data_IF_248107492488
#
_entry.id   IF_248107492488
#
_cell.length_a   1.000
_cell.length_b   1.000
_cell.length_c   1.000
_cell.angle_alpha   90.00
_cell.angle_beta   90.00
_cell.angle_gamma   90.00
#
_symmetry.space_group_name_H-M   'P 1'
#
loop_
_entity.id
_entity.type
_entity.pdbx_description
1 polymer ?
#
# COMPACT_ATOMS: atom_id res chain seq x y z
N UNK A 1 -13.67 8.03 -15.95
CA UNK A 1 -12.27 7.34 -16.36
C UNK A 1 -11.06 8.00 -15.41
N UNK A 2 -10.39 6.94 -14.72
CA UNK A 2 -9.10 7.39 -13.21
C UNK A 2 -8.40 8.37 -13.85
N UNK A 3 -7.66 9.45 -13.35
CA UNK A 3 -7.05 10.38 -13.42
C UNK A 3 -5.77 9.99 -12.42
N UNK A 4 -4.37 9.86 -12.67
CA UNK A 4 -3.29 9.94 -12.56
C UNK A 4 -2.48 10.92 -12.56
N UNK A 5 -1.54 10.83 -11.50
CA UNK A 5 -1.09 12.07 -10.65
C UNK A 5 0.75 11.06 -10.31
N UNK A 6 1.65 11.82 -11.21
CA UNK A 6 3.24 11.24 -11.15
C UNK A 6 3.84 12.17 -10.99
N UNK A 7 4.77 11.95 -10.20
CA UNK A 7 5.94 13.02 -9.52
C UNK A 7 7.29 12.28 -9.35
N UNK A 8 8.04 13.39 -9.63
CA UNK A 8 9.85 13.36 -9.47
C UNK A 8 10.41 13.78 -7.89
N UNK A 9 11.31 13.22 -7.61
CA UNK A 9 11.56 13.65 -6.24
C UNK A 9 10.64 13.99 -5.16
N UNK A 10 9.63 13.00 -5.47
CA UNK A 10 9.12 12.60 -4.18
C UNK A 10 9.47 10.95 -3.07
N UNK A 11 9.42 11.29 -2.16
CA UNK A 11 9.78 10.31 -1.08
C UNK A 11 7.88 9.51 -1.11
N UNK A 12 6.79 9.73 -1.39
CA UNK A 12 5.71 9.17 -1.40
C UNK A 12 4.58 10.36 -1.80
N UNK A 13 3.87 9.67 -1.94
CA UNK A 13 2.37 10.44 -2.45
C UNK A 13 1.04 9.85 -2.32
N UNK A 14 -0.17 10.64 -1.90
CA UNK A 14 -1.54 9.93 -1.70
C UNK A 14 -2.12 11.14 -1.97
N UNK A 15 -3.79 10.19 -2.34
CA UNK A 15 -4.21 11.40 -2.99
C UNK A 15 -5.67 10.68 -1.81
N UNK A 16 -6.53 11.14 -1.53
CA UNK A 16 -7.92 11.52 -0.83
C UNK A 16 -9.02 12.34 -0.76
N UNK A 17 -10.34 12.13 -1.42
CA UNK A 17 -11.12 13.23 -1.58
C UNK A 17 -10.81 14.95 -2.17
N UNK A 18 -10.18 14.60 -3.05
CA UNK A 18 -9.67 15.57 -3.84
C UNK A 18 -8.15 16.43 -3.38
N UNK A 19 -8.02 15.70 -1.88
CA UNK A 19 -6.75 16.33 -1.19
C UNK A 19 -5.37 15.30 -1.97
N UNK A 20 -4.14 16.13 -2.54
CA UNK A 20 -3.30 15.31 -2.93
C UNK A 20 -1.68 15.47 -1.52
N UNK A 21 -1.46 14.60 -1.32
CA UNK A 21 -0.39 14.80 -0.02
C UNK A 21 1.13 14.43 -0.82
N UNK A 22 1.95 15.14 -0.68
CA UNK A 22 3.47 14.81 -1.18
C UNK A 22 4.36 15.12 -0.27
N UNK A 23 5.43 14.25 0.13
CA UNK A 23 6.73 14.23 0.18
C UNK A 23 7.79 14.46 -0.07
N UNK A 24 8.35 15.13 -0.17
CA UNK A 24 9.77 15.44 -1.03
C UNK A 24 11.01 15.27 -0.33
N UNK A 25 12.06 14.97 -0.84
CA UNK A 25 13.10 14.28 -0.44
C UNK A 25 14.07 15.29 0.63
N UNK A 26 13.77 16.27 0.18
CA UNK A 26 14.18 17.81 1.39
C UNK A 26 13.89 17.92 2.91
N UNK A 27 12.61 16.99 3.31
CA UNK A 27 11.90 16.91 4.06
C UNK A 27 10.60 17.83 4.45
N UNK A 28 10.66 18.21 3.43
CA UNK A 28 8.93 18.88 2.97
C UNK A 28 7.89 18.12 3.11
N UNK A 29 6.91 18.65 3.42
CA UNK A 29 5.38 17.43 2.93
C UNK A 29 4.80 18.38 2.79
N UNK A 30 3.77 18.36 1.42
CA UNK A 30 2.60 19.99 1.36
C UNK A 30 1.20 18.95 0.93
N UNK A 31 -0.14 19.01 1.76
CA UNK A 31 -1.00 19.07 1.20
C UNK A 31 -1.61 20.08 0.06
N UNK A 32 -2.18 19.66 -0.85
CA UNK A 32 -2.62 19.97 -1.93
C UNK A 32 -4.08 20.03 -2.11
N UNK A 33 -5.21 20.75 -2.81
CA UNK A 33 -5.83 20.89 -3.10
C UNK A 33 -6.12 20.50 -4.55
N UNK A 34 -6.67 19.51 -5.13
CA UNK A 34 -6.98 19.13 -6.19
C UNK A 34 -8.67 19.81 -6.98
N UNK A 35 -8.28 20.77 -7.77
CA UNK A 35 -9.21 21.72 -8.34
C UNK A 35 -9.79 20.57 -9.54
N UNK A 36 -10.95 21.27 -10.17
CA UNK A 36 -11.70 20.62 -11.75
C UNK A 36 -10.99 20.67 -12.84
N UNK A 37 -9.87 21.53 -12.50
CA UNK A 37 -9.23 22.62 -13.62
C UNK A 37 -7.86 21.32 -13.45
N UNK A 38 -7.88 20.28 -13.10
CA UNK A 38 -6.11 20.41 -12.49
C UNK A 38 -5.06 20.71 -12.11
N UNK A 39 -5.82 21.70 -11.32
CA UNK A 39 -4.76 23.11 -10.65
C UNK A 39 -4.53 22.51 -9.44
N UNK A 40 -3.56 22.40 -8.86
CA UNK A 40 -2.83 21.98 -7.06
C UNK A 40 -2.55 23.40 -6.82
N UNK A 41 -3.37 23.72 -5.46
CA UNK A 41 -3.64 24.64 -4.38
C UNK A 41 -2.94 24.17 -3.30
N UNK A 42 -2.05 24.51 -2.49
CA UNK A 42 -1.05 24.44 -1.44
C UNK A 42 -1.94 24.89 -0.40
N UNK A 43 -2.46 23.90 0.67
CA UNK A 43 -3.79 24.23 1.26
C UNK A 43 -2.79 23.94 2.95
N UNK A 44 -1.94 23.16 3.08
CA UNK A 44 -0.97 22.87 4.23
C UNK A 44 0.72 22.43 3.89
N UNK A 45 1.38 23.21 4.55
CA UNK A 45 2.66 22.46 4.25
C UNK A 45 3.60 22.60 5.84
N UNK A 46 4.61 21.78 5.99
CA UNK A 46 5.48 21.57 7.19
C UNK A 46 6.62 20.92 6.20
N UNK A 47 8.09 21.11 7.56
CA UNK A 47 9.03 20.19 7.40
C UNK A 47 8.95 19.79 8.18
N UNK A 48 9.75 18.14 8.21
CA UNK A 48 9.76 16.93 9.02
C UNK A 48 11.30 17.33 9.42
N UNK A 49 11.58 17.77 10.80
CA UNK A 49 12.68 18.19 11.36
C UNK A 49 13.79 16.81 11.26
N UNK A 50 12.91 15.59 11.95
CA UNK A 50 13.38 14.59 12.32
C UNK A 50 14.30 13.98 10.63
N UNK A 51 13.83 14.18 9.59
CA UNK A 51 14.45 14.04 8.36
C UNK A 51 15.54 14.62 7.89
N UNK A 52 16.68 13.58 8.24
CA UNK A 52 18.47 13.72 7.83
C UNK A 52 18.62 13.12 6.35
N UNK A 53 19.48 14.01 5.53
CA UNK A 53 19.75 13.81 4.33
C UNK A 53 20.00 11.72 3.94
N UNK A 54 20.09 11.08 4.88
CA UNK A 54 20.14 9.48 4.51
C UNK A 54 19.05 9.22 4.38
N UNK A 55 17.84 9.68 5.29
CA UNK A 55 16.33 9.19 5.27
C UNK A 55 15.39 9.55 3.85
N UNK A 56 14.37 8.93 4.33
CA UNK A 56 13.05 9.12 2.61
C UNK A 56 11.96 9.26 4.04
N UNK A 57 10.86 9.74 3.14
CA UNK A 57 9.59 9.18 3.49
C UNK A 57 9.33 7.79 2.72
N UNK A 58 8.62 7.07 3.86
CA UNK A 58 8.59 5.32 3.71
C UNK A 58 6.62 5.30 4.00
N UNK A 59 5.89 6.15 4.32
CA UNK A 59 4.60 6.03 4.31
C UNK A 59 4.09 7.49 4.47
N UNK A 60 2.93 7.51 3.55
CA UNK A 60 2.28 8.50 3.74
C UNK A 60 0.54 8.25 3.76
N UNK A 61 -0.33 8.72 4.45
CA UNK A 61 -1.58 8.94 4.22
C UNK A 61 -2.24 9.46 4.51
N UNK A 62 -3.61 10.29 3.70
CA UNK A 62 -3.96 11.75 3.82
C UNK A 62 -5.81 11.10 4.12
N UNK A 63 -6.00 11.96 4.97
CA UNK A 63 -7.63 11.94 5.28
C UNK A 63 -8.51 13.41 5.31
N UNK A 64 -9.79 13.38 5.86
CA UNK A 64 -10.34 14.30 5.77
C UNK A 64 -10.06 15.59 7.02
N UNK A 65 -9.41 14.57 8.33
CA UNK A 65 -8.89 15.58 9.48
C UNK A 65 -7.55 15.33 9.63
N UNK A 66 -6.68 15.23 8.65
CA UNK A 66 -5.24 15.01 9.15
C UNK A 66 -4.71 13.75 7.76
N UNK A 67 -3.26 14.32 8.07
CA UNK A 67 -1.86 13.37 7.33
C UNK A 67 -1.12 12.83 8.13
N UNK A 68 -1.44 11.78 7.83
CA UNK A 68 0.10 10.24 8.42
C UNK A 68 1.21 10.88 7.65
N UNK A 69 2.56 10.81 7.92
CA UNK A 69 4.03 10.83 7.42
C UNK A 69 4.48 10.18 8.23
N UNK A 70 5.52 8.80 7.69
CA UNK A 70 6.43 8.20 8.17
C UNK A 70 7.69 7.86 7.12
N UNK A 71 9.17 8.12 8.27
CA UNK A 71 10.30 8.14 7.35
C UNK A 71 11.10 7.42 7.65
N UNK A 72 12.28 6.59 7.19
CA UNK A 72 12.96 5.47 7.03
C UNK A 72 13.50 5.18 8.57
N UNK A 73 13.83 6.69 9.20
CA UNK A 73 14.25 6.62 10.65
C UNK A 73 13.54 6.31 11.51
N UNK A 74 12.05 5.97 11.15
CA UNK A 74 11.14 5.82 12.43
C UNK A 74 10.64 7.08 12.41
N UNK A 75 10.23 8.23 12.28
CA UNK A 75 9.69 9.32 13.02
C UNK A 75 8.10 9.54 12.49
N UNK A 76 7.64 9.29 13.12
CA UNK A 76 5.85 9.13 12.85
C UNK A 76 5.62 10.75 13.15
N UNK A 77 4.37 11.30 12.26
CA UNK A 77 3.72 12.15 12.60
C UNK A 77 2.49 12.39 11.91
N UNK A 78 1.35 12.65 12.69
CA UNK A 78 0.43 13.24 12.50
C UNK A 78 -0.24 14.30 12.14
N UNK A 79 0.05 15.10 11.13
CA UNK A 79 -0.71 16.68 10.89
C UNK A 79 -2.10 17.01 11.28
N UNK A 80 -2.57 17.69 11.74
CA UNK A 80 -3.91 17.91 11.66
C UNK A 80 -4.02 19.03 10.40
N UNK A 81 -5.24 18.68 9.72
CA UNK A 81 -6.00 19.53 8.61
C UNK A 81 -7.32 20.17 9.07
N UNK A 82 -7.36 21.46 8.17
CA UNK A 82 -8.72 22.47 8.58
C UNK A 82 -8.68 22.85 10.19
N UNK A 83 -7.43 22.68 11.01
CA UNK A 83 -8.05 23.42 12.27
C UNK A 83 -7.68 24.89 12.05
N UNK A 84 -8.19 25.68 12.69
CA UNK A 84 -8.40 27.52 12.58
C UNK A 84 -6.75 28.09 13.46
N UNK A 85 -6.07 27.10 14.03
CA UNK A 85 -4.75 27.79 14.37
C UNK A 85 -3.81 26.31 14.21
N UNK A 86 -2.00 26.40 13.64
CA UNK A 86 -1.41 25.98 13.74
C UNK A 86 -0.94 25.17 15.23
N UNK A 87 -2.10 24.00 14.90
CA UNK A 87 -2.57 22.61 16.22
C UNK A 87 -0.65 21.64 15.86
N UNK A 88 -0.64 21.62 17.20
CA UNK A 88 0.71 20.99 17.18
C UNK A 88 0.75 19.32 16.64
N UNK A 89 1.82 18.93 15.70
CA UNK A 89 1.65 17.78 15.24
C UNK A 89 1.56 16.55 16.47
N UNK A 90 1.17 16.08 16.32
CA UNK A 90 1.23 14.41 17.10
C UNK A 90 2.53 13.93 16.81
N UNK A 91 3.58 13.77 17.72
CA UNK A 91 5.06 12.97 17.28
C UNK A 91 4.92 11.52 17.61
N UNK A 92 5.02 10.34 17.17
CA UNK A 92 5.58 9.44 17.49
C UNK A 92 6.76 8.50 16.98
N UNK A 93 7.18 7.77 17.56
CA UNK A 93 8.72 7.16 17.18
C UNK A 93 8.31 5.78 17.35
N UNK A 94 8.74 4.91 15.81
CA UNK A 94 8.96 3.42 15.44
C UNK A 94 10.28 3.21 15.02
N UNK A 95 10.45 2.07 15.08
CA UNK A 95 11.81 1.19 14.37
C UNK A 95 12.68 2.29 13.67
N UNK A 96 13.73 1.91 13.41
CA UNK A 96 14.43 2.93 12.30
C UNK A 96 14.70 1.71 10.81
N UNK A 97 15.19 2.48 10.12
CA UNK A 97 15.47 1.69 8.87
C UNK A 97 14.19 0.75 8.41
N UNK A 98 13.33 1.50 7.97
CA UNK A 98 11.85 1.10 7.39
C UNK A 98 12.24 1.17 6.30
N UNK A 99 11.74 0.86 5.70
CA UNK A 99 11.47 0.66 3.48
C UNK A 99 9.61 0.98 3.60
N UNK A 100 8.82 0.51 4.14
CA UNK A 100 7.47 0.38 3.83
C UNK A 100 6.80 0.47 4.81
N UNK A 101 5.84 1.62 5.05
CA UNK A 101 5.06 1.55 5.95
C UNK A 101 3.54 1.60 5.42
N UNK A 102 2.35 1.44 5.84
CA UNK A 102 1.03 1.37 5.03
C UNK A 102 0.13 1.38 6.04
N UNK A 103 -0.81 2.57 5.90
CA UNK A 103 -2.19 2.84 6.69
C UNK A 103 -3.18 1.44 6.19
N UNK A 104 -4.08 0.88 7.14
CA UNK A 104 -5.10 0.01 6.79
C UNK A 104 -6.53 0.61 6.30
N UNK A 105 -7.22 0.23 5.20
CA UNK A 105 -8.13 1.08 5.06
C UNK A 105 -9.26 2.17 5.59
N UNK A 106 -9.57 0.99 6.99
CA UNK A 106 -10.20 1.73 7.99
C UNK A 106 -9.78 2.76 8.76
N UNK A 107 -8.07 2.88 8.86
CA UNK A 107 -7.13 3.42 9.57
C UNK A 107 -7.21 3.56 10.83
N UNK A 108 -7.59 2.10 11.42
CA UNK A 108 -7.28 2.01 12.87
C UNK A 108 -6.11 1.38 13.38
N UNK A 109 -5.40 0.71 12.25
CA UNK A 109 -4.19 0.56 12.24
C UNK A 109 -3.30 0.78 11.04
N UNK A 110 -1.98 0.72 11.33
CA UNK A 110 -1.03 0.75 10.55
C UNK A 110 0.30 -0.53 10.51
N UNK A 111 1.07 -0.85 9.22
CA UNK A 111 1.56 -1.43 9.82
C UNK A 111 2.71 -1.11 8.72
N UNK A 112 4.41 -1.94 9.29
CA UNK A 112 5.28 -0.86 8.38
C UNK A 112 5.99 -2.02 8.57
N UNK A 113 7.79 -2.28 8.17
CA UNK A 113 8.70 -3.27 7.60
C UNK A 113 9.84 -2.44 6.88
N UNK A 114 10.87 -3.52 7.49
CA UNK A 114 12.37 -2.99 6.57
C UNK A 114 13.70 -3.84 6.67
N UNK A 115 14.54 -3.47 6.98
CA UNK A 115 15.67 -3.71 7.29
C UNK A 115 16.38 -4.34 8.92
N UNK A 116 16.28 -5.60 8.74
CA UNK A 116 16.04 -6.56 10.55
C UNK A 116 15.26 -5.68 11.18
N UNK A 117 13.83 -5.45 10.29
CA UNK A 117 12.38 -5.01 11.20
C UNK A 117 11.59 -5.81 9.90
N UNK A 118 11.26 -6.84 10.89
CA UNK A 118 10.34 -7.36 10.60
C UNK A 118 8.53 -6.81 10.30
N UNK A 119 7.48 -7.40 9.86
CA UNK A 119 6.46 -7.04 9.66
C UNK A 119 5.68 -6.94 11.06
N UNK A 120 5.45 -5.78 11.28
CA UNK A 120 4.30 -4.85 12.28
C UNK A 120 3.38 -4.50 12.51
N UNK A 121 2.18 -4.75 13.33
CA UNK A 121 1.24 -3.65 13.42
C UNK A 121 0.56 -2.98 14.43
N UNK A 122 0.61 -1.98 14.44
CA UNK A 122 0.16 -1.03 15.48
C UNK A 122 -1.36 -0.38 15.00
N UNK A 123 -1.48 0.08 16.43
CA UNK A 123 -2.90 0.95 16.39
C UNK A 123 -2.21 1.74 16.03
N UNK A 124 -3.04 2.80 15.39
CA UNK A 124 -2.61 4.17 14.95
C UNK A 124 -2.96 5.39 16.18
N UNK A 125 -4.03 5.57 16.83
CA UNK A 125 -4.34 6.30 18.20
C UNK A 125 -3.53 6.23 19.30
N UNK A 126 -3.24 4.52 19.43
CA UNK A 126 -2.43 4.40 20.49
C UNK A 126 -0.75 4.95 20.22
N UNK A 127 -0.43 4.90 18.55
CA UNK A 127 1.24 5.23 18.94
C UNK A 127 1.81 6.82 19.15
N UNK A 128 0.63 7.77 19.09
CA UNK A 128 1.10 8.96 19.75
C UNK A 128 0.41 8.94 21.45
N UNK A 129 0.52 7.85 21.78
CA UNK A 129 0.22 8.20 23.51
C UNK A 129 1.69 8.42 24.18
N UNK A 130 1.35 9.12 25.05
CA UNK A 130 2.94 9.13 26.21
C UNK A 130 3.26 7.72 26.77
N UNK A 131 4.52 7.05 26.41
CA UNK A 131 5.14 6.05 26.96
C UNK A 131 5.01 6.16 28.38
N UNK A 132 4.64 5.18 29.18
CA UNK A 132 4.93 5.15 30.53
C UNK A 132 6.07 5.09 30.88
N UNK A 133 6.69 6.07 31.54
CA UNK A 133 8.35 5.79 32.07
C UNK A 133 8.49 4.26 33.00
N UNK A 134 8.46 3.46 32.43
CA UNK A 134 9.26 2.60 33.10
C UNK A 134 10.28 3.04 34.02
N UNK A 135 10.95 2.87 34.95
CA UNK A 135 12.16 3.02 35.83
C UNK A 135 12.76 1.79 35.64
N UNK A 136 14.55 1.95 35.29
CA UNK A 136 14.90 1.59 34.41
C UNK A 136 15.24 0.38 35.18
N UNK A 137 14.96 0.28 36.24
CA UNK A 137 15.50 -1.02 37.30
C UNK A 137 14.63 -2.59 37.12
N UNK A 138 13.39 -3.05 36.63
CA UNK A 138 12.84 -3.87 36.06
C UNK A 138 13.10 -4.13 34.44
N UNK A 139 14.40 -3.36 33.76
CA UNK A 139 14.78 -3.94 32.21
C UNK A 139 15.79 -4.90 32.17
N UNK A 140 16.25 -5.20 33.15
CA UNK A 140 17.29 -7.13 33.16
C UNK A 140 17.10 -7.46 32.42
N UNK A 141 16.11 -8.26 32.15
CA UNK A 141 15.59 -9.37 30.90
C UNK A 141 14.39 -9.05 30.13
N UNK A 142 14.46 -7.66 29.49
CA UNK A 142 13.60 -8.00 28.47
C UNK A 142 13.70 -8.80 27.47
N UNK A 143 12.26 -9.80 27.51
CA UNK A 143 12.17 -11.02 26.36
C UNK A 143 12.60 -10.20 25.61
N UNK A 144 13.50 -10.65 24.58
CA UNK A 144 13.72 -10.63 23.48
C UNK A 144 11.96 -10.54 22.17
N UNK A 145 11.40 -10.73 22.46
CA UNK A 145 9.98 -11.19 21.89
C UNK A 145 8.68 -10.36 22.13
N UNK A 146 9.46 -9.33 23.31
CA UNK A 146 7.90 -8.89 24.03
C UNK A 146 7.95 -7.82 22.91
N UNK A 147 6.42 -7.36 22.58
CA UNK A 147 5.69 -6.07 22.07
C UNK A 147 6.16 -5.17 22.48
N UNK A 148 6.18 -3.39 21.76
CA UNK A 148 5.63 -2.47 22.08
C UNK A 148 4.62 -2.42 22.56
N UNK A 149 4.01 -0.91 23.74
CA UNK A 149 2.99 -0.82 24.29
C UNK A 149 1.72 -0.88 23.12
N UNK A 150 2.45 -0.27 21.99
CA UNK A 150 1.26 0.37 20.94
C UNK A 150 1.13 -0.58 19.90
N UNK A 151 2.08 -1.44 19.77
CA UNK A 151 2.64 -2.89 18.56
C UNK A 151 1.20 -4.22 19.39
N UNK A 152 0.52 -3.97 18.12
CA UNK A 152 -0.84 -5.59 18.30
C UNK A 152 -0.42 -6.58 18.06
N UNK A 153 0.98 -6.77 17.25
CA UNK A 153 1.16 -7.93 16.83
C UNK A 153 2.70 -7.62 15.91
N UNK A 154 3.65 -8.32 15.68
CA UNK A 154 5.12 -8.53 15.17
C UNK A 154 4.88 -9.93 14.54
N UNK A 155 5.49 -10.04 13.29
CA UNK A 155 6.09 -10.84 12.23
C UNK A 155 7.12 -11.84 13.37
N UNK A 156 6.84 -13.28 12.97
CA UNK A 156 8.28 -13.94 13.73
C UNK A 156 8.66 -14.54 12.47
N UNK A 157 10.60 -14.18 11.63
CA UNK A 157 11.17 -15.06 11.16
C UNK A 157 10.76 -16.19 10.68
N UNK A 158 10.66 -16.63 9.01
CA UNK A 158 10.94 -17.91 8.61
C UNK A 158 11.73 -18.65 9.45
N UNK A 159 11.54 -20.41 9.26
CA UNK A 159 12.41 -20.80 9.33
C UNK A 159 13.96 -20.71 8.98
N UNK A 160 14.98 -21.16 9.00
CA UNK A 160 16.31 -21.57 8.61
C UNK A 160 16.05 -21.74 7.52
N UNK A 161 17.15 -21.54 6.19
CA UNK A 161 17.23 -21.91 4.99
C UNK A 161 17.90 -23.49 5.38
N UNK A 162 17.70 -24.23 3.84
CA UNK A 162 18.39 -25.65 3.88
C UNK A 162 20.06 -25.63 4.38
N UNK A 163 20.90 -24.18 4.38
CA UNK A 163 22.30 -24.95 5.07
C UNK A 163 22.04 -24.70 6.82
N UNK A 164 20.77 -24.53 7.49
CA UNK A 164 20.49 -24.42 8.33
C UNK A 164 20.38 -22.86 8.70
N UNK A 165 20.91 -21.74 8.57
CA UNK A 165 21.60 -20.43 8.40
C UNK A 165 20.14 -19.88 8.69
N UNK A 166 20.04 -18.62 9.08
CA UNK A 166 18.95 -17.75 9.51
C UNK A 166 18.81 -16.59 8.33
N UNK A 167 17.58 -16.88 7.76
CA UNK A 167 17.40 -16.21 6.47
C UNK A 167 16.97 -14.51 6.99
N UNK A 168 17.99 -13.30 6.25
CA UNK A 168 17.44 -12.02 6.64
C UNK A 168 16.31 -11.84 6.61
N UNK A 169 15.72 -10.87 7.30
CA UNK A 169 14.87 -10.13 7.46
C UNK A 169 14.91 -8.32 6.87
N UNK A 170 14.47 -8.92 5.56
CA UNK A 170 14.59 -7.69 4.67
C UNK A 170 13.24 -7.15 4.10
N UNK A 171 12.02 -6.83 4.86
CA UNK A 171 10.91 -6.10 4.00
C UNK A 171 10.90 -4.72 3.28
N UNK A 172 10.90 -4.49 2.14
CA UNK A 172 10.90 -3.84 0.85
C UNK A 172 9.28 -3.20 0.63
N UNK A 173 8.38 -4.13 0.95
CA UNK A 173 6.84 -3.70 0.60
C UNK A 173 6.07 -4.09 1.04
N UNK A 174 5.03 -3.65 1.47
CA UNK A 174 4.04 -4.09 2.56
C UNK A 174 2.36 -3.53 1.60
N UNK A 175 1.36 -4.39 1.72
CA UNK A 175 0.23 -3.85 1.31
C UNK A 175 -0.59 -4.75 2.59
N UNK A 176 -1.82 -3.98 2.48
CA UNK A 176 -3.25 -4.34 3.29
C UNK A 176 -3.84 -5.07 2.47
N UNK A 177 -4.57 -6.14 2.67
CA UNK A 177 -5.51 -7.22 1.71
C UNK A 177 -6.84 -6.83 1.96
N UNK A 178 -7.79 -6.48 3.30
CA UNK A 178 -9.01 -6.50 3.53
C UNK A 178 -9.06 -4.83 4.71
N UNK A 179 -10.10 -4.16 4.73
CA UNK A 179 -10.48 -3.11 5.49
C UNK A 179 -11.07 -3.56 6.77
N UNK A 180 -10.97 -5.35 7.13
CA UNK A 180 -11.56 -5.25 8.90
C UNK A 180 -10.27 -5.11 10.04
N UNK A 181 -10.81 -4.74 10.89
CA UNK A 181 -10.39 -4.46 11.89
C UNK A 181 -10.02 -5.63 12.91
N UNK A 182 -10.81 -6.41 12.91
CA UNK A 182 -10.69 -7.76 13.36
C UNK A 182 -9.85 -8.71 13.05
N UNK A 183 -9.45 -9.14 11.64
CA UNK A 183 -8.31 -9.88 11.11
C UNK A 183 -7.61 -8.73 10.46
N UNK A 184 -6.06 -8.50 10.36
CA UNK A 184 -5.58 -7.74 9.38
C UNK A 184 -4.66 -8.72 8.89
N UNK A 185 -5.06 -8.81 7.00
CA UNK A 185 -4.31 -9.47 6.07
C UNK A 185 -3.34 -8.53 5.24
N UNK A 186 -2.29 -9.19 5.42
CA UNK A 186 -1.25 -8.53 4.87
C UNK A 186 0.03 -9.34 3.76
N UNK A 187 0.45 -8.59 2.62
CA UNK A 187 1.12 -9.02 2.02
C UNK A 187 2.66 -8.20 2.17
N UNK A 188 4.01 -8.86 2.20
CA UNK A 188 5.09 -7.94 2.10
C UNK A 188 5.83 -8.43 1.07
N UNK A 189 6.17 -7.81 0.49
CA UNK A 189 7.49 -8.13 -0.53
C UNK A 189 8.96 -8.29 0.73
N UNK A 190 9.87 -8.79 -0.14
CA UNK A 190 11.31 -9.10 0.58
C UNK A 190 12.27 -9.13 -0.66
N UNK A 191 13.66 -8.45 -0.02
CA UNK A 191 14.64 -8.16 -0.35
C UNK A 191 15.00 -9.82 -1.17
N UNK A 192 14.61 -11.04 -0.97
CA UNK A 192 14.82 -12.55 -1.52
C UNK A 192 14.02 -12.58 -2.41
N UNK A 193 13.22 -11.58 -2.86
CA UNK A 193 12.32 -12.26 -3.86
C UNK A 193 11.09 -13.08 -3.59
N UNK A 194 10.90 -12.84 -2.27
CA UNK A 194 9.70 -13.58 -1.55
C UNK A 194 8.45 -12.39 -1.52
N UNK A 195 7.48 -13.19 -1.64
CA UNK A 195 6.02 -12.71 -1.82
C UNK A 195 5.50 -13.33 -0.15
N UNK A 196 5.39 -13.23 0.77
CA UNK A 196 4.79 -13.31 2.05
C UNK A 196 3.19 -12.84 2.42
N UNK A 197 2.61 -13.53 2.89
CA UNK A 197 1.12 -13.02 3.04
C UNK A 197 1.41 -13.54 4.67
N UNK A 198 0.33 -12.76 5.35
CA UNK A 198 0.22 -13.02 6.91
C UNK A 198 -1.18 -12.68 7.08
N UNK A 199 -1.70 -13.20 8.38
CA UNK A 199 -2.96 -13.39 9.05
C UNK A 199 -2.53 -13.01 10.37
N UNK A 200 -3.28 -12.44 10.98
CA UNK A 200 -2.41 -11.61 11.91
C UNK A 200 -3.49 -12.41 13.23
N UNK A 201 -4.04 -13.80 12.66
CA UNK A 201 -4.67 -14.44 13.97
C UNK A 201 -4.56 -16.01 13.41
N UNK A 202 -3.88 -15.94 12.62
CA UNK A 202 -3.71 -17.27 12.17
C UNK A 202 -2.24 -17.57 12.70
N UNK A 203 -1.38 -16.93 12.74
CA UNK A 203 -0.05 -17.30 13.12
C UNK A 203 1.01 -16.12 12.92
N UNK A 204 2.43 -16.28 13.82
CA UNK A 204 2.75 -14.91 13.39
C UNK A 204 4.01 -15.20 12.40
N UNK A 205 4.47 -16.27 11.85
CA UNK A 205 5.35 -16.64 10.49
C UNK A 205 3.49 -16.29 9.24
N UNK A 206 4.50 -16.07 8.52
CA UNK A 206 3.76 -16.12 7.19
C UNK A 206 3.07 -17.21 6.87
N UNK A 207 1.83 -16.90 6.22
CA UNK A 207 0.89 -18.24 6.20
C UNK A 207 1.22 -18.31 5.03
N UNK A 208 1.51 -17.70 3.75
CA UNK A 208 2.20 -18.60 2.66
C UNK A 208 3.82 -17.61 2.06
N UNK A 209 4.54 -18.28 1.89
CA UNK A 209 6.00 -17.15 1.42
C UNK A 209 6.09 -18.16 0.09
N UNK A 210 5.90 -17.21 -1.44
CA UNK A 210 6.04 -17.74 -2.23
C UNK A 210 7.47 -17.21 -2.99
N UNK A 211 8.45 -17.65 -3.58
CA UNK A 211 9.30 -16.76 -4.27
C UNK A 211 9.16 -16.48 -5.35
N UNK A 212 8.72 -15.21 -5.64
CA UNK A 212 8.43 -14.84 -7.44
C UNK A 212 9.45 -13.71 -8.01
N UNK A 213 9.85 -13.23 -7.26
CA UNK A 213 11.40 -12.33 -7.47
C UNK A 213 12.43 -12.98 -8.72
N UNK A 214 12.32 -12.38 -10.23
CA UNK A 214 12.79 -13.16 -10.93
C UNK A 214 14.42 -12.62 -11.21
N UNK A 215 14.20 -10.88 -10.72
CA UNK A 215 15.67 -10.88 -11.13
C UNK A 215 15.77 -10.14 -9.64
N UNK A 216 16.81 -10.29 -8.72
CA UNK A 216 17.01 -9.71 -7.25
C UNK A 216 15.81 -9.36 -6.45
N UNK A 217 15.35 -8.73 -5.39
CA UNK A 217 14.20 -8.53 -4.33
C UNK A 217 13.22 -8.29 -5.37
N UNK A 218 11.88 -8.31 -4.26
CA UNK A 218 10.51 -7.07 -4.38
C UNK A 218 10.93 -5.95 -4.07
N UNK A 219 10.29 -5.36 -5.30
CA UNK A 219 10.53 -3.35 -5.10
C UNK A 219 9.25 -2.89 -4.90
N UNK A 220 8.19 -3.56 -5.25
CA UNK A 220 7.37 -2.92 -5.31
C UNK A 220 6.33 -3.88 -5.41
N UNK A 221 4.81 -3.26 -4.52
CA UNK A 221 3.38 -4.57 -4.28
C UNK A 221 2.62 -3.54 -4.13
N UNK A 222 1.31 -3.62 -4.85
CA UNK A 222 0.02 -3.08 -4.00
C UNK A 222 -0.95 -4.45 -4.11
N UNK A 223 -2.04 -3.97 -3.56
CA UNK A 223 -3.15 -4.93 -3.88
C UNK A 223 -4.03 -4.89 -5.37
N UNK A 224 -4.19 -5.18 -5.72
CA UNK A 224 -4.98 -5.16 -6.93
C UNK A 224 -6.90 -4.57 -6.63
N UNK A 225 -7.56 -4.55 -7.39
CA UNK A 225 -8.82 -4.69 -7.57
C UNK A 225 -9.48 -5.92 -7.14
N UNK A 226 -9.32 -7.01 -7.76
CA UNK A 226 -10.25 -8.56 -7.71
C UNK A 226 -9.72 -8.96 -6.00
N UNK A 227 -10.53 -9.41 -5.61
CA UNK A 227 -10.20 -9.60 -4.19
C UNK A 227 -8.74 -10.81 -4.10
N UNK A 228 -8.49 -11.44 -5.11
CA UNK A 228 -7.46 -12.75 -4.94
C UNK A 228 -6.32 -11.79 -5.79
N UNK A 229 -6.06 -10.74 -6.27
CA UNK A 229 -4.48 -10.18 -6.71
C UNK A 229 -4.00 -8.90 -6.33
N UNK A 230 -2.47 -9.27 -6.80
CA UNK A 230 -1.84 -8.65 -5.94
C UNK A 230 -0.88 -8.20 -7.20
N UNK A 231 -0.21 -7.49 -7.52
CA UNK A 231 0.41 -6.79 -8.47
C UNK A 231 1.60 -6.64 -7.62
N UNK A 232 3.07 -7.00 -7.96
CA UNK A 232 4.51 -7.19 -7.62
C UNK A 232 5.39 -6.74 -8.87
N UNK A 233 6.43 -6.39 -8.58
CA UNK A 233 7.61 -5.72 -9.35
C UNK A 233 8.73 -6.78 -8.50
N UNK A 234 9.79 -6.55 -9.55
CA UNK A 234 10.95 -6.89 -9.12
C UNK A 234 11.96 -5.80 -8.98
N UNK A 235 13.01 -5.65 -8.12
CA UNK A 235 14.54 -4.82 -8.85
C UNK A 235 14.85 -5.31 -10.42
N UNK A 236 14.52 -5.69 -10.82
CA UNK A 236 15.07 -5.79 -12.37
C UNK A 236 14.14 -5.31 -13.40
N UNK A 237 13.15 -5.73 -14.27
CA UNK A 237 11.97 -4.92 -15.32
C UNK A 237 10.45 -5.52 -14.75
N UNK A 238 10.82 -6.69 -13.91
CA UNK A 238 9.45 -7.66 -13.93
C UNK A 238 8.25 -6.78 -13.36
N UNK A 239 6.87 -6.82 -14.34
CA UNK A 239 5.87 -6.74 -13.65
C UNK A 239 5.06 -8.26 -13.41
N UNK A 240 4.51 -8.47 -12.77
CA UNK A 240 3.29 -9.54 -12.60
C UNK A 240 2.29 -9.06 -11.96
N UNK A 241 0.96 -9.94 -12.01
CA UNK A 241 -0.26 -10.21 -11.37
C UNK A 241 -0.08 -11.36 -10.93
N UNK A 242 -0.21 -11.65 -9.73
CA UNK A 242 -0.29 -12.97 -8.55
C UNK A 242 -1.86 -12.91 -8.35
N UNK A 243 -2.11 -14.26 -8.22
CA UNK A 243 -3.30 -14.92 -7.34
C UNK A 243 -2.64 -14.95 -6.12
N UNK A 244 -3.23 -14.26 -4.77
CA UNK A 244 -3.15 -14.60 -3.36
C UNK A 244 -3.53 -15.93 -2.44
N UNK A 245 -4.09 -16.61 -3.48
CA UNK A 245 -4.77 -18.34 -2.77
C UNK A 245 -3.50 -19.34 -2.97
N UNK A 246 -2.44 -18.78 -3.93
CA UNK A 246 -1.54 -19.90 -4.46
C UNK A 246 -0.65 -18.94 -4.74
N UNK A 247 -0.09 -17.90 -4.64
CA UNK A 247 1.42 -17.82 -5.40
C UNK A 247 1.36 -17.48 -6.73
N UNK A 248 0.90 -18.29 -7.73
CA UNK A 248 1.07 -18.03 -8.89
C UNK A 248 1.02 -16.84 -9.93
N UNK A 249 2.22 -17.13 -10.91
CA UNK A 249 1.80 -15.76 -11.44
C UNK A 249 0.43 -15.70 -12.70
N UNK A 250 -0.33 -15.15 -12.83
CA UNK A 250 -1.27 -14.88 -13.40
C UNK A 250 -1.13 -14.79 -15.40
N UNK A 251 -0.58 -13.37 -14.93
CA UNK A 251 0.21 -12.74 -15.84
C UNK A 251 1.75 -11.82 -15.91
N UNK A 252 2.65 -11.65 -16.63
CA UNK A 252 3.29 -10.33 -16.81
C UNK A 252 3.24 -9.89 -17.90
N UNK A 253 3.73 -8.32 -17.53
CA UNK A 253 3.65 -7.71 -18.17
C UNK A 253 5.10 -7.06 -19.38
N UNK A 254 5.24 -6.87 -20.28
CA UNK A 254 6.50 -6.73 -21.20
C UNK A 254 6.28 -5.33 -21.72
N UNK A 255 7.61 -5.31 -22.06
CA UNK A 255 8.16 -3.83 -22.24
C UNK A 255 8.14 -2.71 -21.33
N UNK A 256 9.30 -3.28 -20.15
CA UNK A 256 9.57 -2.93 -19.08
C UNK A 256 11.36 -2.76 -19.35
N UNK A 257 11.87 -1.53 -19.19
CA UNK A 257 13.23 -1.44 -19.13
C UNK A 257 13.72 -0.99 -17.84
N UNK A 258 13.13 -0.90 -16.72
CA UNK A 258 13.60 -0.69 -15.35
C UNK A 258 12.68 -0.82 -14.43
N UNK A 259 13.40 -0.95 -13.67
CA UNK A 259 12.49 -1.42 -12.27
C UNK A 259 11.09 -0.64 -11.92
N UNK A 260 9.69 -0.98 -11.66
CA UNK A 260 9.21 -0.16 -11.62
C UNK A 260 9.07 -0.06 -10.23
N UNK A 261 8.94 1.67 -9.85
CA UNK A 261 9.11 1.96 -8.98
C UNK A 261 8.08 2.31 -7.85
N UNK A 262 6.59 2.20 -8.45
CA UNK A 262 5.41 2.43 -7.91
C UNK A 262 4.40 1.99 -8.87
N UNK A 263 3.19 1.54 -8.27
CA UNK A 263 1.92 1.20 -8.89
C UNK A 263 0.75 1.30 -8.29
N UNK A 264 -0.43 1.83 -9.24
CA UNK A 264 -1.71 2.20 -8.87
C UNK A 264 -2.56 1.47 -9.55
N UNK A 265 -2.66 0.85 -9.20
CA UNK A 265 -4.14 -0.18 -9.54
C UNK A 265 -5.81 0.53 -9.61
N UNK A 266 -6.19 1.22 -10.77
CA UNK A 266 -7.87 1.57 -10.84
C UNK A 266 -8.60 0.23 -10.74
N UNK A 267 -10.10 0.60 -11.25
CA UNK A 267 -11.01 -0.36 -11.35
C UNK A 267 -10.85 -0.98 -12.69
N UNK A 268 -10.18 -0.25 -13.64
CA UNK A 268 -10.49 -0.32 -15.44
C UNK A 268 -8.97 -0.80 -15.83
N UNK A 269 -7.91 -0.14 -14.85
CA UNK A 269 -6.29 -0.16 -15.89
C UNK A 269 -5.23 0.15 -14.32
N UNK A 270 -4.60 -0.44 -14.74
CA UNK A 270 -2.82 -0.44 -14.18
C UNK A 270 -2.32 0.90 -14.65
N UNK A 271 -1.84 1.60 -13.70
CA UNK A 271 -0.85 2.54 -14.06
C UNK A 271 0.96 2.39 -13.18
N UNK A 272 2.30 2.79 -13.88
CA UNK A 272 2.92 2.10 -13.23
C UNK A 272 3.88 3.19 -13.87
N UNK A 273 4.89 3.62 -12.99
CA UNK A 273 6.04 4.45 -13.36
C UNK A 273 7.45 3.54 -12.88
N UNK A 274 8.23 3.72 -13.43
CA UNK A 274 9.87 2.82 -13.62
C UNK A 274 10.85 3.41 -14.00
N UNK A 275 12.03 3.08 -13.07
CA UNK A 275 13.40 3.66 -13.61
C UNK A 275 13.79 4.12 -14.93
N UNK A 276 12.81 3.51 -15.99
CA UNK A 276 13.39 3.69 -17.26
C UNK A 276 12.54 5.06 -17.90
N UNK A 277 12.26 5.87 -16.68
CA UNK A 277 11.42 7.01 -16.66
C UNK A 277 9.77 7.49 -17.95
N UNK A 278 9.23 6.10 -17.84
CA UNK A 278 8.37 5.93 -18.10
C UNK A 278 7.13 5.94 -17.18
N UNK A 279 5.85 7.01 -17.25
CA UNK A 279 4.72 6.31 -16.68
C UNK A 279 3.96 5.32 -18.31
N UNK A 280 3.28 4.55 -17.01
CA UNK A 280 2.50 3.35 -18.44
C UNK A 280 1.58 3.07 -17.67
N UNK A 281 0.54 2.85 -19.26
CA UNK A 281 -1.38 2.45 -18.61
C UNK A 281 -1.39 0.93 -18.95
N UNK A 282 -1.85 0.22 -17.96
CA UNK A 282 -1.93 -1.62 -18.60
C UNK A 282 -3.04 -1.75 -18.46
N UNK A 283 -3.71 -2.70 -19.14
CA UNK A 283 -4.60 -3.40 -19.25
C UNK A 283 -4.54 -4.48 -17.89
N UNK A 284 -5.96 -4.44 -17.00
CA UNK A 284 -5.79 -5.77 -16.44
C UNK A 284 -6.88 -6.83 -16.37
N UNK A 285 -6.90 -7.86 -15.86
CA UNK A 285 -7.96 -8.81 -15.98
C UNK A 285 -7.69 -9.68 -14.86
N UNK A 286 -9.15 -10.02 -14.10
CA UNK A 286 -9.10 -10.55 -12.45
C UNK A 286 -8.46 -11.87 -12.59
N UNK A 287 -7.96 -12.48 -11.87
CA UNK A 287 -7.61 -13.44 -11.66
C UNK A 287 -8.85 -15.00 -11.85
N UNK A 288 -8.37 -16.06 -12.51
CA UNK A 288 -9.33 -17.16 -13.05
C UNK A 288 -10.27 -17.49 -11.52
N UNK A 289 -11.60 -17.72 -11.96
CA UNK A 289 -12.66 -18.38 -10.89
C UNK A 289 -12.12 -19.73 -9.80
N UNK A 290 -11.20 -20.23 -10.15
CA UNK A 290 -10.13 -21.35 -9.61
C UNK A 290 -8.98 -21.03 -9.12
N UNK A 291 -8.80 -21.53 -8.35
CA UNK A 291 -6.92 -21.21 -8.23
C UNK A 291 -6.17 -22.59 -8.90
N UNK A 292 -5.50 -21.72 -9.41
CA UNK A 292 -4.63 -22.88 -10.35
C UNK A 292 -4.64 -22.70 -12.07
N UNK A 293 -6.11 -22.46 -12.13
CA UNK A 293 -6.79 -22.23 -13.70
C UNK A 293 -5.44 -21.05 -14.44
N UNK A 294 -5.71 -21.41 -16.16
CA UNK A 294 -5.06 -20.55 -16.86
C UNK A 294 -5.59 -19.48 -17.26
N UNK A 295 -5.15 -18.47 -17.19
CA UNK A 295 -5.75 -16.82 -17.29
C UNK A 295 -5.68 -17.07 -19.08
N UNK A 296 -6.09 -16.95 -19.87
CA UNK A 296 -6.45 -16.61 -21.11
C UNK A 296 -5.37 -14.85 -21.65
N UNK A 297 -6.07 -13.86 -20.72
CA UNK A 297 -5.54 -12.75 -21.41
C UNK A 297 -4.72 -12.44 -20.51
N UNK A 298 -4.26 -11.47 -21.05
CA UNK A 298 -2.65 -10.95 -20.21
C UNK A 298 -2.87 -9.58 -20.53
N UNK A 299 -1.88 -9.08 -19.64
CA UNK A 299 -2.32 -7.52 -19.32
C UNK A 299 -0.95 -6.95 -20.31
N UNK A 300 -1.91 -5.94 -21.16
CA UNK A 300 -0.62 -5.25 -22.26
C UNK A 300 -0.63 -3.95 -21.84
N UNK A 301 0.74 -3.43 -22.62
CA UNK A 301 0.79 -1.64 -22.25
C UNK A 301 -0.04 -0.78 -23.33
N UNK A 302 -1.04 -0.03 -22.42
CA UNK A 302 -1.89 0.67 -23.65
C UNK A 302 -1.23 2.01 -23.99
N UNK A 303 -0.81 2.75 -22.77
CA UNK A 303 -0.25 3.85 -23.47
C UNK A 303 1.40 4.07 -22.32
N UNK A 304 1.71 4.68 -22.99
CA UNK A 304 3.88 5.04 -22.47
C UNK A 304 3.95 6.24 -22.79
N UNK A 305 3.73 7.08 -21.45
CA UNK A 305 4.50 8.74 -21.48
C UNK A 305 5.51 9.01 -20.91
N UNK A 306 6.51 9.17 -21.87
CA UNK A 306 7.57 9.71 -21.21
C UNK A 306 8.09 10.99 -20.10
N UNK A 307 8.63 10.56 -19.39
CA UNK A 307 9.13 11.70 -18.66
C UNK A 307 10.42 12.23 -18.77
N UNK A 308 10.89 13.88 -18.35
CA UNK A 308 12.10 14.13 -18.63
C UNK A 308 13.02 13.60 -17.33
N UNK A 309 12.05 13.33 -16.00
CA UNK A 309 13.07 13.05 -14.75
C UNK A 309 12.15 11.33 -14.68
N UNK A 310 13.28 11.06 -13.92
CA UNK A 310 12.99 9.41 -13.19
C UNK A 310 11.96 9.33 -12.04
N UNK A 311 10.27 8.77 -12.77
CA UNK A 311 8.85 9.46 -11.40
C UNK A 311 9.08 8.10 -10.53
N UNK A 312 9.36 8.89 -9.27
CA UNK A 312 9.39 8.46 -8.25
C UNK A 312 8.00 7.07 -7.77
N UNK A 313 7.31 8.18 -7.71
CA UNK A 313 5.60 7.35 -7.44
C UNK A 313 4.27 7.88 -8.26
N UNK A 314 3.25 7.29 -8.17
CA UNK A 314 2.23 7.30 -8.65
C UNK A 314 0.76 7.03 -8.11
N UNK A 315 -0.06 8.10 -8.62
CA UNK A 315 -1.32 7.56 -7.32
C UNK A 315 -2.56 8.04 -8.67
N UNK A 316 -3.61 7.23 -8.23
CA UNK A 316 -5.09 7.81 -9.05
C UNK A 316 -5.73 8.85 -8.12
N UNK A 317 -6.71 9.27 -8.25
CA UNK A 317 -7.86 10.24 -7.99
C UNK A 317 -8.35 9.32 -6.66
N UNK A 318 -8.92 8.40 -6.95
CA UNK A 318 -9.72 7.02 -6.28
C UNK A 318 -11.56 7.53 -6.50
N UNK A 319 -11.40 8.65 -7.78
CA UNK A 319 -12.56 9.12 -8.03
C UNK A 319 -13.48 7.63 -8.64
N UNK A 320 -14.20 7.29 -7.64
CA UNK A 320 -15.53 6.18 -7.82
C UNK A 320 -16.19 6.91 -9.01
N UNK A 321 -16.31 6.91 -10.05
CA UNK A 321 -17.28 6.56 -11.21
C UNK A 321 -18.69 6.36 -10.51
N UNK A 322 -19.08 7.44 -9.91
CA UNK A 322 -20.08 8.16 -9.20
C UNK A 322 -21.62 7.25 -10.06
N UNK A 323 -21.80 6.54 -11.07
CA UNK A 323 -22.48 5.90 -11.46
C UNK A 323 -22.45 4.32 -11.86
N UNK A 324 -22.18 3.54 -10.62
CA UNK A 324 -22.04 2.39 -10.48
C UNK A 324 -22.64 1.78 -9.10
N UNK A 325 -23.77 2.17 -8.75
CA UNK A 325 -24.98 1.54 -7.20
C UNK A 325 -26.26 2.21 -7.77
N UNK A 326 -26.74 2.25 -8.94
CA UNK A 326 -28.37 2.21 -8.80
C UNK A 326 -28.65 2.02 -10.01
N UNK A 327 -27.92 0.61 -10.23
CA UNK A 327 -28.92 -0.33 -11.23
C UNK A 327 -29.42 -1.86 -10.91
N UNK A 328 -30.47 -1.66 -9.57
CA UNK A 328 -31.04 -2.62 -9.45
C UNK A 328 -32.10 -2.69 -10.36
N UNK A 329 -32.16 -3.57 -11.25
CA UNK A 329 -32.60 -3.96 -12.42
C UNK A 329 -34.22 -4.36 -11.98
N UNK A 330 -34.75 -3.49 -12.89
CA UNK A 330 -35.95 -3.33 -12.88
C UNK A 330 -36.81 -5.07 -12.89
N UNK A 331 -37.15 -6.07 -12.21
CA UNK A 331 -37.78 -7.06 -12.05
C UNK A 331 -39.04 -7.11 -11.67
N UNK A 332 -39.60 -6.15 -11.55
CA UNK A 332 -41.17 -6.32 -10.87
C UNK A 332 -42.33 -5.47 -11.48
N UNK A 333 -42.31 -5.66 -12.97
CA UNK A 333 -43.29 -5.07 -13.95
C UNK A 333 -43.69 -5.77 -14.74
N UNK A 334 -43.42 -7.17 -15.00
CA UNK A 334 -44.18 -8.13 -15.39
C UNK A 334 -45.30 -9.73 -15.23
N UNK A 335 -45.01 -9.17 -13.96
CA UNK A 335 -46.64 -10.47 -13.04
C UNK A 335 -47.56 -9.69 -12.90
N UNK A 336 -48.18 -8.50 -13.23
CA UNK A 336 -49.33 -7.96 -13.30
C UNK A 336 -50.45 -8.10 -14.81
N UNK A 337 -49.78 -9.06 -15.71
CA UNK A 337 -50.98 -8.82 -17.10
C UNK A 337 -51.37 -10.61 -16.78
N UNK A 338 -52.51 -10.93 -16.36
CA UNK A 338 -53.42 -11.84 -16.53
C UNK A 338 -54.91 -11.02 -16.12
N UNK A 339 -54.88 -10.78 -17.29
CA UNK A 339 -56.69 -10.34 -17.53
C UNK A 339 -57.07 -11.06 -18.56
N UNK A 340 -57.88 -11.93 -18.02
CA UNK A 340 -59.30 -12.24 -18.50
C UNK A 340 -59.95 -13.65 -18.04
N UNK A 341 -60.78 -14.18 -17.07
CA UNK A 341 -61.97 -15.27 -17.34
C UNK A 341 -63.26 -14.71 -17.53
N UNK A 342 -63.78 -14.96 -18.93
CA UNK A 342 -65.12 -14.41 -18.97
C UNK A 342 -65.74 -15.95 -18.97
N UNK A 343 -67.21 -15.67 -18.57
CA UNK A 343 -67.83 -16.66 -18.31
C UNK A 343 -68.85 -17.22 -16.66
N UNK A 344 -69.10 -17.28 -16.48
CA UNK A 344 -70.68 -17.39 -17.15
C UNK A 344 -71.60 -16.97 -15.39
#
# INVERSE_FOLDING_TARGET
>A
MPRFFAGDELGNIKIAIAKLTAGLSDGTASTFFLRDSDALEVTHQWKETRLRNEHRYVGLETFEKGTFTCTSNGALRFTRLNVPDPAEPLLGALPTRLHAWEMSPNQSTFAYGGDEVDVSVWDTERAFLPRPQTTDAENKKRKRDALFPEELWRAKNVSNDNLGLRQPVCVTSLTYLAPSSASHHLVAGTELGNVRRYDTRAARRPVADWNVGKTNGIKALKKGMSEHEVFVSDQGCNLFALDLRNGQVIYGYKGLSGAVTSIAPSHSVLATCALDRYVRIHSTFSPPQHAGQQQERKGEVLEKVFMKSIPSVIVWDQAADATSECAAEDDDVWETMETTEVYS
#
